data_IF_875322396009
#
_entry.id   IF_875322396009
#
_cell.length_a   1.000
_cell.length_b   1.000
_cell.length_c   1.000
_cell.angle_alpha   90.00
_cell.angle_beta   90.00
_cell.angle_gamma   90.00
#
_symmetry.space_group_name_H-M   'P 1'
#
loop_
_entity.id
_entity.type
_entity.pdbx_description
1 polymer ?
#
# COMPACT_ATOMS: atom_id res chain seq x y z
N UNK A 1 17.88 -6.82 -33.06
CA UNK A 1 17.78 -7.05 -31.47
C UNK A 1 19.00 -7.05 -30.51
N UNK A 2 18.91 -6.23 -29.63
CA UNK A 2 20.30 -6.28 -28.30
C UNK A 2 20.44 -7.50 -27.79
N UNK A 3 21.16 -8.73 -27.94
CA UNK A 3 20.95 -10.10 -27.40
C UNK A 3 21.61 -9.76 -25.52
N UNK A 4 20.99 -9.94 -24.59
CA UNK A 4 21.32 -9.89 -23.46
C UNK A 4 21.72 -10.99 -22.52
N UNK A 5 22.93 -11.13 -22.02
CA UNK A 5 22.90 -11.97 -21.57
C UNK A 5 22.46 -12.43 -20.22
N UNK A 6 21.50 -12.76 -19.94
CA UNK A 6 21.02 -13.27 -18.73
C UNK A 6 21.59 -13.99 -17.39
N UNK A 7 22.53 -15.05 -17.82
CA UNK A 7 23.04 -15.72 -17.38
C UNK A 7 23.90 -17.15 -17.85
N UNK A 8 24.58 -17.61 -17.12
CA UNK A 8 25.38 -19.05 -17.78
C UNK A 8 25.36 -20.26 -17.09
N UNK A 9 25.22 -21.19 -17.62
CA UNK A 9 24.69 -22.40 -17.30
C UNK A 9 26.24 -23.58 -17.51
N UNK A 10 26.74 -23.62 -16.25
CA UNK A 10 27.81 -24.62 -16.87
C UNK A 10 27.34 -25.99 -16.12
N UNK A 11 27.93 -27.38 -17.09
CA UNK A 11 27.69 -28.66 -16.92
C UNK A 11 29.18 -29.23 -16.52
N UNK A 12 28.96 -29.93 -14.97
CA UNK A 12 30.35 -30.41 -14.95
C UNK A 12 30.15 -32.21 -14.70
N UNK A 13 30.85 -32.58 -14.91
CA UNK A 13 31.16 -34.23 -14.23
C UNK A 13 29.71 -35.01 -15.06
N UNK A 14 30.05 -35.14 -15.87
CA UNK A 14 28.96 -36.32 -16.98
C UNK A 14 29.71 -37.64 -16.00
N UNK A 15 29.15 -38.29 -14.79
CA UNK A 15 29.37 -39.94 -14.97
C UNK A 15 30.20 -41.03 -16.00
N UNK A 16 31.06 -41.79 -15.83
CA UNK A 16 32.00 -42.24 -17.05
C UNK A 16 30.65 -43.71 -16.85
N UNK A 17 30.20 -43.74 -17.97
CA UNK A 17 29.73 -45.33 -18.29
C UNK A 17 30.66 -46.41 -18.54
N UNK A 18 30.47 -47.32 -18.27
CA UNK A 18 31.54 -48.74 -18.04
C UNK A 18 31.74 -49.21 -19.83
N UNK A 19 31.61 -48.06 -20.49
CA UNK A 19 31.48 -48.44 -22.44
C UNK A 19 32.54 -47.04 -22.50
N UNK A 20 32.52 -46.03 -21.81
CA UNK A 20 33.10 -44.38 -22.39
C UNK A 20 34.03 -44.11 -21.07
N UNK A 21 35.45 -44.20 -20.91
CA UNK A 21 36.24 -43.56 -19.90
C UNK A 21 36.40 -41.87 -19.85
N UNK A 22 35.64 -41.35 -21.05
CA UNK A 22 35.68 -39.82 -21.48
C UNK A 22 34.05 -39.97 -21.96
N UNK A 23 33.58 -39.71 -21.22
CA UNK A 23 32.03 -39.43 -21.72
C UNK A 23 31.71 -37.52 -22.08
N UNK A 24 31.75 -37.17 -22.77
CA UNK A 24 31.30 -36.37 -23.60
C UNK A 24 30.21 -36.24 -23.80
N UNK A 25 29.21 -34.99 -23.18
CA UNK A 25 27.89 -34.44 -23.94
C UNK A 25 28.09 -34.44 -25.37
N UNK A 26 26.81 -35.61 -25.58
CA UNK A 26 26.41 -35.76 -27.08
C UNK A 26 25.85 -34.44 -27.77
N UNK A 27 25.73 -34.55 -28.53
CA UNK A 27 24.57 -33.49 -29.64
C UNK A 27 23.16 -33.70 -29.41
N UNK A 28 22.43 -34.63 -28.89
CA UNK A 28 21.36 -34.57 -28.84
C UNK A 28 21.42 -34.09 -27.25
N UNK A 29 22.35 -34.60 -26.36
CA UNK A 29 21.82 -34.04 -24.54
C UNK A 29 22.30 -32.19 -24.95
N UNK A 30 23.09 -31.68 -25.25
CA UNK A 30 23.48 -30.52 -25.75
C UNK A 30 22.17 -29.59 -26.58
N UNK A 31 21.64 -30.41 -27.52
CA UNK A 31 20.26 -29.61 -28.00
C UNK A 31 18.73 -29.84 -26.70
N UNK A 32 18.82 -30.31 -26.28
CA UNK A 32 17.93 -30.37 -24.95
C UNK A 32 18.45 -29.48 -23.98
N UNK A 33 19.90 -29.57 -23.39
CA UNK A 33 20.45 -28.55 -22.70
C UNK A 33 19.69 -26.91 -23.24
N UNK A 34 20.67 -26.61 -25.01
CA UNK A 34 20.18 -25.43 -25.05
C UNK A 34 18.55 -25.01 -24.89
N UNK A 35 17.72 -25.97 -25.37
CA UNK A 35 16.27 -25.87 -24.96
C UNK A 35 16.02 -25.80 -23.76
N UNK A 36 16.26 -26.30 -22.62
CA UNK A 36 15.87 -25.96 -21.20
C UNK A 36 16.53 -24.84 -20.74
N UNK A 37 18.13 -24.29 -21.18
CA UNK A 37 18.51 -22.80 -21.04
C UNK A 37 17.58 -21.80 -21.55
N UNK A 38 17.24 -21.73 -22.63
CA UNK A 38 16.08 -20.98 -23.25
C UNK A 38 14.63 -20.74 -22.77
N UNK A 39 14.35 -21.88 -22.31
CA UNK A 39 13.48 -22.05 -21.02
C UNK A 39 13.36 -21.38 -20.02
N UNK A 40 14.58 -21.49 -19.26
CA UNK A 40 14.60 -20.57 -17.99
C UNK A 40 14.93 -19.04 -18.15
N UNK A 41 15.57 -18.89 -19.71
CA UNK A 41 15.79 -17.71 -19.66
C UNK A 41 14.68 -17.05 -19.84
N UNK A 42 13.81 -17.16 -20.82
CA UNK A 42 12.42 -16.87 -21.19
C UNK A 42 11.77 -16.45 -19.67
N UNK A 43 11.35 -17.70 -18.52
CA UNK A 43 11.20 -17.59 -17.45
C UNK A 43 11.76 -16.42 -16.38
N UNK A 44 12.93 -16.15 -16.45
CA UNK A 44 13.22 -15.34 -15.18
C UNK A 44 13.45 -13.71 -16.44
N UNK A 45 13.43 -13.83 -17.18
CA UNK A 45 13.11 -12.39 -18.12
C UNK A 45 11.35 -12.10 -17.91
N UNK A 46 10.71 -13.36 -17.85
CA UNK A 46 9.37 -12.53 -17.93
C UNK A 46 9.25 -12.50 -16.26
N UNK A 47 9.71 -13.25 -15.28
CA UNK A 47 9.75 -12.63 -13.77
C UNK A 47 10.43 -11.28 -13.77
N UNK A 48 11.25 -10.87 -14.55
CA UNK A 48 12.07 -9.38 -14.11
C UNK A 48 11.17 -8.84 -14.72
N UNK A 49 10.11 -8.35 -16.02
CA UNK A 49 9.41 -7.83 -16.55
C UNK A 49 7.91 -7.52 -16.02
N UNK A 50 7.95 -8.30 -15.15
CA UNK A 50 6.94 -8.76 -14.00
C UNK A 50 6.76 -7.44 -13.16
N UNK A 51 8.04 -8.00 -12.08
CA UNK A 51 8.75 -7.34 -11.51
C UNK A 51 8.34 -5.47 -11.59
N UNK A 52 9.44 -5.45 -12.70
CA UNK A 52 9.09 -3.94 -13.12
C UNK A 52 8.04 -3.42 -13.01
N UNK A 53 7.18 -3.76 -14.08
CA UNK A 53 5.80 -3.27 -14.04
C UNK A 53 5.28 -3.30 -12.59
N UNK A 54 4.89 -3.72 -11.64
CA UNK A 54 4.83 -4.09 -10.34
C UNK A 54 5.07 -2.96 -9.68
N UNK A 55 6.37 -2.89 -9.43
CA UNK A 55 7.16 -1.31 -8.95
C UNK A 55 6.83 0.00 -9.90
N UNK A 56 6.72 0.11 -11.44
CA UNK A 56 6.38 1.07 -12.50
C UNK A 56 5.06 1.50 -11.41
N UNK A 57 3.72 0.35 -11.12
CA UNK A 57 2.59 0.56 -10.76
C UNK A 57 2.32 1.05 -9.32
N UNK A 58 3.34 0.58 -8.26
CA UNK A 58 3.34 1.42 -6.83
C UNK A 58 3.97 3.26 -7.50
N UNK A 59 4.99 3.08 -8.19
CA UNK A 59 5.29 4.70 -8.25
C UNK A 59 4.49 5.87 -9.05
N UNK A 60 3.36 4.75 -10.09
CA UNK A 60 2.15 5.56 -10.23
C UNK A 60 1.52 6.03 -9.26
N UNK A 61 0.89 4.98 -8.12
CA UNK A 61 -0.01 5.02 -7.35
C UNK A 61 0.93 6.14 -6.31
N UNK A 62 1.77 6.33 -5.81
CA UNK A 62 2.55 7.07 -4.79
C UNK A 62 2.46 8.39 -5.82
N UNK A 63 2.51 8.53 -6.73
CA UNK A 63 3.16 9.93 -7.68
C UNK A 63 1.36 10.16 -7.77
N UNK A 64 0.46 9.77 -7.95
CA UNK A 64 -0.99 10.21 -8.02
C UNK A 64 -1.29 10.70 -6.53
N UNK A 65 -0.90 9.98 -5.45
CA UNK A 65 -1.42 10.30 -4.23
C UNK A 65 -0.64 11.65 -4.09
N UNK A 66 0.68 11.82 -3.92
CA UNK A 66 1.89 13.15 -3.96
C UNK A 66 0.94 14.92 -4.14
N UNK A 67 0.66 13.83 -5.85
CA UNK A 67 0.04 14.91 -6.36
C UNK A 67 -1.53 15.54 -5.75
N UNK A 68 -2.56 14.50 -5.68
CA UNK A 68 -3.45 14.82 -4.72
C UNK A 68 -3.39 15.63 -3.32
N UNK A 69 -2.18 15.09 -2.46
CA UNK A 69 -1.66 15.59 -1.50
C UNK A 69 -0.98 17.16 -1.41
N UNK A 70 -0.74 17.28 -2.68
CA UNK A 70 -0.08 18.68 -3.21
C UNK A 70 -0.89 19.49 -3.28
N UNK A 71 -2.04 19.07 -3.80
CA UNK A 71 -3.74 20.00 -4.56
C UNK A 71 -4.28 20.24 -2.85
N UNK A 72 -4.63 19.61 -1.96
CA UNK A 72 -4.90 19.74 -0.86
C UNK A 72 -4.13 20.25 0.69
N UNK A 73 -4.13 21.66 0.43
CA UNK A 73 -3.49 22.17 1.49
C UNK A 73 -2.77 22.09 2.79
N UNK A 74 -4.15 20.94 3.59
CA UNK A 74 -3.87 20.26 5.03
C UNK A 74 -3.12 18.78 4.08
N UNK A 75 -3.02 18.31 3.21
CA UNK A 75 -2.80 16.81 3.60
C UNK A 75 -0.95 16.90 2.93
N UNK A 76 -0.11 17.42 2.69
CA UNK A 76 1.21 17.14 2.48
C UNK A 76 2.03 16.16 3.75
N UNK A 77 2.28 15.28 2.65
CA UNK A 77 2.59 13.28 3.16
C UNK A 77 1.28 12.83 3.82
N UNK A 78 0.53 13.03 4.25
CA UNK A 78 -0.73 12.46 4.90
C UNK A 78 -1.12 11.20 4.38
N UNK A 79 -1.10 11.18 2.97
CA UNK A 79 -1.32 9.34 2.88
C UNK A 79 -0.37 8.53 2.97
N UNK A 80 0.89 9.22 2.46
CA UNK A 80 2.49 8.26 3.24
C UNK A 80 2.17 7.81 5.10
N UNK A 81 1.91 9.03 5.68
CA UNK A 81 1.47 8.54 7.21
C UNK A 81 0.66 7.73 7.63
N UNK A 82 -0.66 7.74 7.25
CA UNK A 82 -1.67 7.03 6.80
C UNK A 82 -1.42 5.31 6.41
N UNK A 83 -0.46 5.48 5.30
CA UNK A 83 0.26 3.97 4.88
C UNK A 83 0.76 3.44 6.28
N UNK A 84 1.64 4.38 6.56
CA UNK A 84 2.54 3.98 7.53
C UNK A 84 1.72 3.14 8.81
N UNK A 85 0.65 4.20 9.34
CA UNK A 85 0.11 3.21 10.52
C UNK A 85 -0.75 2.50 10.52
N UNK A 86 -1.11 2.11 9.58
CA UNK A 86 -2.10 1.18 8.47
C UNK A 86 -1.32 -0.45 8.51
N UNK A 87 0.08 -0.04 8.07
CA UNK A 87 0.77 -1.01 7.44
C UNK A 87 1.50 -1.42 9.28
N UNK A 88 1.48 -0.59 10.49
CA UNK A 88 1.93 -0.97 11.94
C UNK A 88 0.84 -2.07 12.51
N UNK A 89 -0.18 -0.78 12.02
CA UNK A 89 -1.94 -2.47 12.36
C UNK A 89 -1.38 -3.79 12.07
N UNK A 90 -1.51 -3.56 10.67
CA UNK A 90 -1.46 -4.75 10.04
C UNK A 90 -0.40 -5.84 10.82
N UNK A 91 0.60 -5.50 10.85
CA UNK A 91 1.86 -6.04 11.40
C UNK A 91 1.49 -6.64 13.05
N UNK A 92 0.79 -5.85 13.75
CA UNK A 92 0.44 -6.28 15.11
C UNK A 92 -0.69 -7.44 14.98
N UNK A 93 -1.53 -7.32 13.63
CA UNK A 93 -2.51 -8.69 13.61
C UNK A 93 -1.71 -9.51 12.61
N UNK A 94 -0.58 -9.85 12.67
CA UNK A 94 0.30 -10.50 12.23
C UNK A 94 -0.03 -10.83 10.59
N UNK A 95 -0.41 -10.20 10.03
CA UNK A 95 -0.84 -9.87 8.61
C UNK A 95 0.43 -10.36 7.68
N UNK A 96 0.38 -11.27 6.54
CA UNK A 96 1.41 -11.44 5.52
C UNK A 96 1.65 -10.56 4.77
N UNK A 97 3.40 -10.29 4.49
CA UNK A 97 3.51 -9.23 3.17
C UNK A 97 2.67 -9.08 2.46
N UNK A 98 2.30 -9.95 1.23
CA UNK A 98 1.03 -9.66 0.73
C UNK A 98 -0.24 -8.60 1.01
N UNK A 99 -0.43 -8.89 2.25
CA UNK A 99 -1.62 -8.34 3.14
C UNK A 99 -1.29 -6.89 3.56
N UNK A 100 -0.09 -6.84 3.92
CA UNK A 100 0.36 -5.45 4.06
C UNK A 100 0.41 -4.46 2.88
N UNK A 101 0.69 -5.15 1.68
CA UNK A 101 1.29 -4.46 0.69
C UNK A 101 -0.33 -4.04 0.23
N UNK A 102 -1.39 -4.91 0.01
CA UNK A 102 -3.13 -4.17 0.01
C UNK A 102 -3.29 -2.88 1.00
N UNK A 103 -3.17 -3.49 1.90
CA UNK A 103 -3.25 -2.47 2.80
C UNK A 103 -2.44 -0.95 2.84
N UNK A 104 -0.99 -1.02 2.69
CA UNK A 104 -0.22 0.33 2.17
C UNK A 104 -0.66 0.72 0.81
N UNK A 105 -1.01 0.06 -0.36
CA UNK A 105 -1.21 0.69 -1.42
C UNK A 105 -2.83 1.10 -1.74
N UNK A 106 -4.05 0.55 -0.57
CA UNK A 106 -5.59 1.40 -0.07
C UNK A 106 -5.18 2.30 0.24
N UNK A 107 -4.70 2.49 1.72
CA UNK A 107 -3.95 3.74 2.46
C UNK A 107 -3.37 5.24 1.87
N UNK A 108 -2.62 4.55 0.69
CA UNK A 108 -1.94 5.25 -0.31
C UNK A 108 -2.72 6.11 -1.22
N UNK A 109 -4.07 5.66 -1.69
CA UNK A 109 -4.61 6.29 -2.40
C UNK A 109 -6.36 6.49 -1.71
N UNK A 110 -6.61 6.08 -0.48
CA UNK A 110 -7.82 5.89 0.16
C UNK A 110 -8.41 7.44 -0.06
N UNK A 111 -7.80 8.60 -0.53
CA UNK A 111 -8.66 9.85 -0.68
C UNK A 111 -8.24 10.39 -2.27
N UNK A 112 -8.32 8.93 -3.17
CA UNK A 112 -8.39 9.54 -4.57
C UNK A 112 -9.63 10.11 -5.22
N UNK A 113 -10.69 9.63 -4.37
CA UNK A 113 -11.56 10.81 -4.95
C UNK A 113 -11.98 12.23 -4.64
N UNK A 114 -11.03 12.76 -4.32
CA UNK A 114 -11.20 14.22 -3.37
C UNK A 114 -10.69 15.00 -5.08
N UNK A 115 -9.85 14.41 -6.32
CA UNK A 115 -9.59 15.11 -7.24
C UNK A 115 -11.05 15.29 -7.84
N UNK A 116 -11.85 14.83 -7.58
CA UNK A 116 -13.49 15.51 -8.35
C UNK A 116 -13.85 16.28 -7.43
N UNK A 117 -13.46 16.53 -5.94
CA UNK A 117 -13.72 18.00 -5.50
C UNK A 117 -13.27 19.32 -5.77
N UNK A 118 -14.24 20.60 -6.19
CA UNK A 118 -13.68 21.63 -6.37
C UNK A 118 -12.76 22.05 -5.39
N UNK A 119 -11.66 23.07 -5.77
CA UNK A 119 -10.52 23.21 -4.63
C UNK A 119 -10.98 24.74 -3.80
N UNK A 120 -12.09 25.13 -4.06
CA UNK A 120 -12.82 25.83 -3.34
C UNK A 120 -13.57 25.46 -2.19
N UNK A 121 -13.66 24.12 -2.30
CA UNK A 121 -14.83 23.49 -1.68
C UNK A 121 -13.84 23.05 -0.66
N UNK A 122 -12.42 22.13 -1.11
CA UNK A 122 -11.76 21.53 -0.59
C UNK A 122 -10.78 22.38 0.30
N UNK A 123 -10.60 23.44 -0.27
CA UNK A 123 -9.50 24.36 0.85
C UNK A 123 -10.53 25.84 1.27
N UNK A 124 -11.41 25.34 1.76
CA UNK A 124 -12.23 26.35 2.20
C UNK A 124 -11.76 27.12 3.20
N UNK A 125 -11.06 28.21 3.53
CA UNK A 125 -10.80 28.91 5.39
C UNK A 125 -12.14 28.97 5.93
N UNK A 126 -12.24 27.88 6.98
CA UNK A 126 -13.41 27.99 7.79
C UNK A 126 -14.39 27.31 7.58
N UNK A 127 -15.50 27.02 8.39
CA UNK A 127 -16.69 25.55 8.59
C UNK A 127 -17.05 25.56 6.94
N UNK A 128 -17.74 24.49 6.82
CA UNK A 128 -17.84 24.06 5.63
C UNK A 128 -19.60 24.06 5.89
N UNK A 129 -20.60 24.25 4.87
CA UNK A 129 -21.85 24.60 5.12
C UNK A 129 -22.79 22.73 4.73
N UNK A 130 -23.48 22.34 5.49
CA UNK A 130 -23.77 21.03 5.03
C UNK A 130 -23.73 20.53 3.84
N UNK A 131 -24.82 21.65 2.98
CA UNK A 131 -24.34 20.91 1.46
C UNK A 131 -22.47 20.95 0.95
N UNK A 132 -21.71 21.64 1.45
CA UNK A 132 -20.18 21.53 1.15
C UNK A 132 -19.46 20.07 1.89
N UNK A 133 -19.94 19.80 2.83
CA UNK A 133 -19.85 18.60 3.73
C UNK A 133 -20.21 17.43 3.10
N UNK A 134 -21.56 17.74 2.69
CA UNK A 134 -22.52 16.12 1.64
C UNK A 134 -21.60 16.41 -0.04
N UNK A 135 -20.91 17.08 0.07
CA UNK A 135 -19.72 16.93 -1.57
C UNK A 135 -18.56 16.30 -1.23
N UNK A 136 -18.11 16.65 0.19
CA UNK A 136 -16.59 16.35 0.84
C UNK A 136 -17.12 15.02 0.96
N UNK A 137 -18.33 14.20 1.85
CA UNK A 137 -18.50 12.91 2.16
C UNK A 137 -18.68 12.26 0.33
N UNK A 138 -18.85 12.68 -0.06
CA UNK A 138 -18.80 12.02 -1.76
C UNK A 138 -17.57 11.32 -2.27
N UNK A 139 -16.20 11.91 -1.80
CA UNK A 139 -15.06 11.42 -2.43
C UNK A 139 -14.95 9.96 -2.00
N UNK A 140 -15.34 9.35 -1.19
CA UNK A 140 -14.98 7.53 -1.48
C UNK A 140 -15.71 6.83 -2.58
N UNK A 141 -17.23 7.35 -2.54
CA UNK A 141 -17.72 6.98 -3.67
C UNK A 141 -17.37 7.52 -5.11
N UNK A 142 -16.43 8.49 -5.26
CA UNK A 142 -15.88 8.93 -6.52
C UNK A 142 -14.91 8.27 -6.60
N UNK A 143 -13.97 8.23 -5.48
CA UNK A 143 -12.43 7.27 -5.74
C UNK A 143 -13.21 6.26 -6.20
N UNK A 144 -14.18 5.45 -5.67
CA UNK A 144 -14.53 3.83 -6.27
C UNK A 144 -14.98 3.76 -7.78
N UNK A 145 -15.31 4.70 -7.79
CA UNK A 145 -15.81 5.19 -9.60
C UNK A 145 -14.36 5.58 -10.27
N UNK A 146 -13.17 5.67 -9.70
CA UNK A 146 -12.10 6.02 -10.31
C UNK A 146 -11.32 4.90 -10.34
N UNK A 147 -11.63 3.73 -10.11
CA UNK A 147 -10.58 2.75 -9.76
C UNK A 147 -11.49 1.34 -10.39
N UNK A 148 -12.98 1.36 -10.53
CA UNK A 148 -13.94 0.29 -11.37
C UNK A 148 -13.73 0.15 -12.10
N UNK A 149 -12.92 0.79 -13.41
CA UNK A 149 -12.53 0.17 -14.74
C UNK A 149 -11.34 -0.75 -14.50
N UNK A 150 -10.48 -0.51 -13.58
CA UNK A 150 -9.38 -1.22 -13.02
C UNK A 150 -9.52 -2.38 -12.34
N UNK A 151 -9.74 -3.06 -12.80
CA UNK A 151 -9.95 -5.05 -12.04
C UNK A 151 -8.88 -5.72 -11.27
N UNK A 152 -7.44 -5.44 -11.77
CA UNK A 152 -6.94 -5.50 -10.67
C UNK A 152 -6.90 -4.35 -9.53
N UNK A 153 -7.15 -3.53 -9.61
CA UNK A 153 -7.31 -2.53 -8.09
C UNK A 153 -8.80 -2.98 -7.40
N UNK A 154 -9.59 -4.09 -7.61
CA UNK A 154 -10.97 -3.89 -7.02
C UNK A 154 -10.29 -4.64 -5.85
N UNK A 155 -9.22 -5.28 -5.41
CA UNK A 155 -9.14 -5.40 -4.12
C UNK A 155 -8.61 -4.17 -3.12
N UNK A 156 -8.19 -3.08 -3.84
CA UNK A 156 -7.90 -1.63 -3.20
C UNK A 156 -9.43 -0.88 -2.80
N UNK A 157 -10.84 -1.00 -3.35
CA UNK A 157 -11.49 -0.42 -3.42
C UNK A 157 -12.62 -0.87 -2.42
N UNK A 158 -12.40 -1.75 -0.92
CA UNK A 158 -12.97 -1.73 0.12
C UNK A 158 -12.25 -0.69 0.88
N UNK A 159 -11.06 -0.20 1.07
CA UNK A 159 -9.99 0.85 1.61
C UNK A 159 -10.47 2.22 1.37
N UNK A 160 -10.82 2.38 0.02
CA UNK A 160 -11.17 3.68 -0.70
C UNK A 160 -12.47 4.16 -0.77
N UNK A 161 -13.37 3.11 -0.77
CA UNK A 161 -14.74 3.32 -1.05
C UNK A 161 -15.22 3.53 0.77
N UNK A 162 -14.65 2.90 1.72
CA UNK A 162 -15.24 2.40 3.12
C UNK A 162 -14.84 2.94 4.45
N UNK A 163 -13.58 3.55 4.00
CA UNK A 163 -12.88 4.27 5.07
C UNK A 163 -13.22 5.16 6.17
N UNK A 164 -14.70 5.54 5.55
CA UNK A 164 -15.44 6.60 7.04
C UNK A 164 -16.60 6.04 7.30
N UNK A 165 -16.71 4.56 6.70
CA UNK A 165 -17.80 3.65 7.86
C UNK A 165 -17.17 3.46 9.07
N UNK A 166 -18.56 3.69 9.98
CA UNK A 166 -18.34 3.41 11.54
C UNK A 166 -18.66 2.43 11.92
N UNK A 167 -18.01 1.67 13.02
CA UNK A 167 -18.16 0.43 13.41
C UNK A 167 -19.71 0.37 14.07
N UNK A 168 -20.14 1.43 14.55
CA UNK A 168 -21.84 1.73 15.22
C UNK A 168 -22.88 2.05 13.61
N UNK A 169 -22.61 1.79 12.17
CA UNK A 169 -23.05 1.70 11.14
C UNK A 169 -23.94 3.40 10.98
N UNK A 170 -22.50 4.15 11.70
CA UNK A 170 -23.01 5.73 11.42
C UNK A 170 -21.96 6.54 10.45
N UNK A 171 -21.41 5.69 10.05
CA UNK A 171 -20.43 6.03 8.69
C UNK A 171 -21.31 6.33 7.45
N UNK A 172 -20.18 6.57 6.33
CA UNK A 172 -20.76 6.72 4.93
C UNK A 172 -20.25 6.13 4.12
N UNK A 173 -20.29 6.10 2.55
CA UNK A 173 -21.26 6.03 2.04
C UNK A 173 -22.14 4.64 2.34
N UNK A 174 -22.15 3.64 2.96
CA UNK A 174 -23.04 3.03 2.47
C UNK A 174 -23.54 2.53 3.70
N UNK A 175 -23.08 3.11 5.15
CA UNK A 175 -23.87 2.55 6.27
C UNK A 175 -23.58 1.49 7.51
N UNK A 176 -22.74 0.69 6.74
CA UNK A 176 -21.79 -0.64 6.50
C UNK A 176 -21.67 -0.69 8.43
N UNK A 177 -21.32 -1.73 9.24
CA UNK A 177 -21.78 -1.66 10.45
C UNK A 177 -20.79 -3.27 10.75
N UNK A 178 -19.79 -2.89 11.93
CA UNK A 178 -19.38 -4.09 12.47
C UNK A 178 -18.14 -4.87 11.57
N UNK A 179 -18.41 -6.48 11.69
CA UNK A 179 -17.43 -6.48 10.86
C UNK A 179 -17.89 -6.59 8.90
N UNK A 180 -19.44 -6.54 8.38
CA UNK A 180 -19.55 -6.01 7.46
C UNK A 180 -18.52 -4.81 7.01
N UNK A 181 -17.80 -4.06 7.59
CA UNK A 181 -16.74 -2.99 7.03
C UNK A 181 -15.52 -4.07 7.19
N UNK A 182 -14.66 -4.16 5.65
CA UNK A 182 -14.39 -4.75 5.15
C UNK A 182 -12.75 -4.36 5.90
N UNK A 183 -11.61 -5.17 6.37
CA UNK A 183 -10.62 -4.94 7.44
C UNK A 183 -9.40 -3.72 6.83
N UNK A 184 -9.48 -4.30 5.57
CA UNK A 184 -8.59 -2.71 5.21
C UNK A 184 -9.33 -1.34 5.68
N UNK A 185 -10.82 -1.01 5.32
CA UNK A 185 -11.47 -0.27 5.54
C UNK A 185 -11.53 0.42 7.02
N UNK A 186 -11.43 -0.62 7.92
CA UNK A 186 -11.44 -0.72 9.19
C UNK A 186 -10.34 0.22 9.77
N UNK A 187 -9.12 -0.98 8.98
CA UNK A 187 -7.71 0.06 9.23
C UNK A 187 -7.58 1.22 9.33
N UNK A 188 -7.60 1.52 8.15
CA UNK A 188 -7.79 3.08 7.23
C UNK A 188 -7.83 4.04 8.24
N UNK A 189 -9.50 3.83 8.67
CA UNK A 189 -10.31 4.52 9.52
C UNK A 189 -9.62 5.55 10.76
N UNK A 190 -9.11 4.22 11.79
CA UNK A 190 -8.43 4.20 12.76
C UNK A 190 -6.84 5.67 12.57
N UNK A 191 -6.12 4.43 11.06
CA UNK A 191 -4.73 5.51 11.03
C UNK A 191 -4.96 6.72 10.34
N UNK A 192 -5.84 7.05 9.83
CA UNK A 192 -6.16 8.16 9.09
C UNK A 192 -7.03 9.69 9.81
N UNK A 193 -7.82 8.94 10.82
CA UNK A 193 -8.14 9.87 11.92
C UNK A 193 -7.34 9.71 12.81
N UNK A 194 -6.55 9.43 13.25
CA UNK A 194 -5.27 9.47 14.23
C UNK A 194 -4.28 10.14 13.27
N UNK A 195 -4.30 10.39 11.62
CA UNK A 195 -3.12 11.27 11.30
C UNK A 195 -3.65 13.10 10.92
N UNK A 196 -4.92 12.60 11.29
CA UNK A 196 -5.58 14.04 10.83
C UNK A 196 -5.75 14.75 12.46
N UNK A 197 -5.65 13.81 13.62
CA UNK A 197 -5.69 14.72 14.83
C UNK A 197 -4.54 15.52 15.31
N UNK A 198 -3.09 14.47 14.63
CA UNK A 198 -1.91 14.51 15.07
C UNK A 198 -0.87 15.60 14.32
N UNK A 199 -1.44 15.90 13.51
CA UNK A 199 -0.96 16.71 11.88
C UNK A 199 -1.37 18.25 12.33
N UNK A 200 -0.49 19.09 12.34
CA UNK A 200 -0.52 20.50 12.21
C UNK A 200 -1.92 21.03 10.90
N UNK A 201 -2.94 21.92 10.84
CA UNK A 201 -3.64 22.39 10.18
C UNK A 201 -3.33 23.88 10.21
N UNK A 202 -3.67 24.66 8.95
CA UNK A 202 -3.61 26.05 9.05
C UNK A 202 -4.33 27.01 10.05
N UNK A 203 -5.10 26.06 10.38
CA UNK A 203 -5.89 26.80 11.47
C UNK A 203 -5.62 26.14 13.06
N UNK A 204 -5.15 24.99 13.24
CA UNK A 204 -5.20 24.07 14.18
C UNK A 204 -4.18 23.12 14.76
N UNK A 205 -3.00 23.41 15.14
CA UNK A 205 -1.87 22.47 15.99
C UNK A 205 -2.58 21.26 16.02
N UNK A 206 -1.51 20.17 15.70
CA UNK A 206 -1.39 19.09 15.89
C UNK A 206 -2.15 18.64 17.44
N UNK A 207 -2.91 17.53 18.05
CA UNK A 207 -3.10 17.15 19.52
C UNK A 207 -1.68 16.49 19.62
N UNK A 208 -1.40 16.70 20.91
CA UNK A 208 -0.44 15.49 21.55
C UNK A 208 -0.31 13.95 20.87
N UNK A 209 0.48 12.58 21.13
CA UNK A 209 0.06 11.77 20.88
C UNK A 209 -0.91 11.21 21.94
N UNK A 210 -0.61 11.31 23.18
CA UNK A 210 -1.63 10.96 24.45
C UNK A 210 -2.85 11.30 24.12
N UNK A 211 -3.09 12.47 23.85
CA UNK A 211 -4.51 13.09 23.62
C UNK A 211 -5.44 12.15 22.73
N UNK A 212 -4.59 12.20 21.30
CA UNK A 212 -4.66 11.28 19.84
C UNK A 212 -5.56 9.77 20.35
N UNK A 213 -4.45 9.44 21.21
CA UNK A 213 -5.04 8.06 21.62
C UNK A 213 -6.15 7.79 22.46
N UNK A 214 -6.16 8.61 23.52
CA UNK A 214 -7.48 8.82 24.33
C UNK A 214 -8.51 8.99 23.54
N UNK A 215 -8.79 9.82 22.54
CA UNK A 215 -9.41 10.14 21.79
C UNK A 215 -10.06 8.89 21.01
N UNK A 216 -8.85 8.09 20.39
CA UNK A 216 -9.37 6.69 19.35
C UNK A 216 -9.63 5.73 20.84
N UNK A 217 -8.94 5.80 22.09
CA UNK A 217 -9.13 4.69 22.50
C UNK A 217 -11.16 4.84 23.20
N UNK A 218 -11.63 6.43 23.33
CA UNK A 218 -12.96 6.22 23.75
C UNK A 218 -13.99 6.05 22.61
N UNK A 219 -13.53 5.65 21.64
CA UNK A 219 -14.12 5.71 20.23
C UNK A 219 -14.28 4.59 20.20
N UNK A 220 -13.58 3.22 20.65
CA UNK A 220 -14.01 1.80 20.20
C UNK A 220 -14.95 1.67 20.71
N UNK A 221 -15.32 0.49 19.78
CA UNK A 221 -16.63 -0.05 19.52
C UNK A 221 -17.87 1.10 19.01
N UNK A 222 -17.53 2.18 18.63
CA UNK A 222 -18.47 3.29 18.06
C UNK A 222 -17.89 3.52 16.64
N UNK A 223 -16.91 4.32 16.65
CA UNK A 223 -16.55 4.69 15.33
C UNK A 223 -15.51 4.13 14.77
N UNK A 224 -14.37 2.70 15.68
CA UNK A 224 -13.50 2.00 15.08
C UNK A 224 -13.75 0.84 15.97
N UNK A 225 -13.19 -0.65 15.22
CA UNK A 225 -13.38 -1.04 15.84
C UNK A 225 -12.37 -1.84 17.19
N UNK A 226 -12.94 -2.31 18.16
CA UNK A 226 -11.87 -2.27 19.42
C UNK A 226 -10.71 -3.00 19.87
N UNK A 227 -10.61 -4.11 18.49
CA UNK A 227 -9.46 -4.93 18.68
C UNK A 227 -8.79 -4.35 17.76
N UNK A 228 -9.37 -3.99 16.78
CA UNK A 228 -8.14 -3.28 16.04
C UNK A 228 -7.71 -1.30 16.66
N UNK A 229 -8.36 -0.66 17.49
CA UNK A 229 -7.93 0.32 18.27
C UNK A 229 -6.67 -0.50 19.27
N UNK A 230 -7.27 -1.89 19.93
CA UNK A 230 -5.79 -2.21 20.54
C UNK A 230 -4.83 -2.25 20.01
N UNK A 231 -4.88 -2.98 18.67
CA UNK A 231 -3.62 -3.00 17.80
C UNK A 231 -2.93 -2.10 17.52
N UNK A 232 -3.37 -0.82 16.96
CA UNK A 232 -3.10 0.19 16.65
C UNK A 232 -2.37 1.32 18.07
N UNK A 233 -3.07 1.14 19.31
CA UNK A 233 -2.48 1.65 20.42
C UNK A 233 -1.44 0.86 21.09
N UNK A 234 -1.14 -0.34 21.16
CA UNK A 234 -0.04 -1.19 20.82
C UNK A 234 1.08 -0.61 19.99
N UNK A 235 0.73 -0.60 18.75
CA UNK A 235 2.10 -0.65 17.79
C UNK A 235 2.53 1.30 18.26
N UNK A 236 1.49 2.01 18.34
CA UNK A 236 2.01 3.32 18.55
C UNK A 236 2.78 3.87 19.48
N UNK A 237 2.37 2.65 21.00
CA UNK A 237 2.97 3.16 22.08
C UNK A 237 4.83 3.07 21.69
N UNK A 238 4.97 1.76 20.83
CA UNK A 238 6.25 1.09 20.89
C UNK A 238 6.92 2.13 19.54
N UNK A 239 6.09 2.60 18.87
CA UNK A 239 6.44 3.22 17.43
C UNK A 239 7.18 4.23 18.20
N UNK A 240 8.47 4.87 17.78
CA UNK A 240 9.36 6.22 17.75
C UNK A 240 9.09 7.03 16.50
N UNK A 241 8.78 8.31 16.61
CA UNK A 241 8.45 9.25 15.46
C UNK A 241 9.71 9.30 15.11
N UNK A 242 10.85 9.28 15.05
CA UNK A 242 12.39 9.73 14.50
C UNK A 242 12.43 7.93 13.44
N UNK A 243 11.46 6.76 13.65
CA UNK A 243 12.05 6.13 12.62
C UNK A 243 10.91 6.06 11.18
N UNK A 244 10.13 7.26 10.86
CA UNK A 244 9.67 7.77 10.11
C UNK A 244 10.23 8.62 9.08
N UNK A 245 11.72 9.37 9.86
CA UNK A 245 12.55 10.04 8.97
C UNK A 245 13.45 9.21 8.54
N UNK A 246 13.98 8.17 9.31
CA UNK A 246 15.12 7.15 8.58
C UNK A 246 14.45 5.94 7.47
N UNK A 247 13.65 6.27 7.43
CA UNK A 247 12.93 5.41 6.53
C UNK A 247 13.18 6.04 4.99
N UNK A 248 13.04 7.34 4.56
CA UNK A 248 13.28 8.31 3.77
C UNK A 248 14.64 8.30 3.27
N UNK A 249 15.81 7.67 3.57
CA UNK A 249 16.94 7.62 3.49
C UNK A 249 18.03 6.58 3.35
N UNK A 250 17.03 5.20 3.37
CA UNK A 250 17.44 3.79 2.77
C UNK A 250 16.77 3.37 0.99
N UNK A 251 18.08 4.24 -0.03
CA UNK A 251 17.83 3.70 -1.40
C UNK A 251 18.01 2.40 -0.90
N UNK A 252 16.56 1.34 -1.36
CA UNK A 252 16.87 -0.15 -1.65
C UNK A 252 17.80 -0.44 -2.78
N UNK A 253 19.31 0.35 -3.07
CA UNK A 253 20.05 -0.32 -3.63
C UNK A 253 21.28 -1.12 -3.28
N UNK A 254 21.22 -2.46 -2.80
CA UNK A 254 22.10 -3.16 -1.94
C UNK A 254 22.02 -4.52 -1.83
N UNK A 255 21.33 -4.48 -3.39
CA UNK A 255 21.05 -6.21 -3.71
C UNK A 255 21.66 -6.23 -5.12
N UNK A 256 22.27 -5.63 -5.61
CA UNK A 256 23.24 -6.32 -7.10
C UNK A 256 24.50 -5.61 -7.35
N UNK A 257 25.87 -5.86 -6.69
CA UNK A 257 27.24 -5.99 -6.91
C UNK A 257 28.11 -6.43 -6.23
N UNK A 258 27.78 -7.86 -5.99
CA UNK A 258 29.29 -8.92 -5.48
C UNK A 258 28.97 -9.87 -5.98
N UNK A 259 29.51 -10.34 -7.25
CA UNK A 259 30.17 -11.26 -7.89
C UNK A 259 30.56 -11.20 -9.41
#
# INVERSE_FOLDING_TARGET
>A
MRRHIIGTLFLCNKPASTFSPLSKFTSEELRLLSSFTHQIAIAIENHQLNNSIHSIFIDYIKSISAALDARDAYTHGHSKRVATYSVGIGRELGLTPGELEFIELSSTIHDIGKIGISSDILNKPGRLSDEEFKIIQSHPHKGSKILEPMSRLSVLMPGVRNHHERYDGKGYPDGLMGDDIHLIARIISIADTYDAMTSDRVYRKGLSKEIACQEIEKCAGTQFDPNLTTMFLTYINQYRENEIIKADHKPDTAILLQA
#
